data_IF_152363818237
#
_entry.id   IF_152363818237
#
_cell.length_a   1.000
_cell.length_b   1.000
_cell.length_c   1.000
_cell.angle_alpha   90.00
_cell.angle_beta   90.00
_cell.angle_gamma   90.00
#
_symmetry.space_group_name_H-M   'P 1'
#
loop_
_entity.id
_entity.type
_entity.pdbx_description
1 polymer ?
#
# COMPACT_ATOMS: atom_id res chain seq x y z
N UNK A 1 21.03 -3.95 -0.13
CA UNK A 1 21.09 -4.44 -1.62
C UNK A 1 21.15 -3.08 -2.44
N UNK A 2 22.20 -3.17 -2.70
CA UNK A 2 22.26 -1.65 -3.31
C UNK A 2 22.64 -2.27 -4.87
N UNK A 3 22.91 -3.30 -5.73
CA UNK A 3 23.85 -3.47 -6.81
C UNK A 3 22.58 -4.56 -7.74
N UNK A 4 21.06 -3.94 -7.32
CA UNK A 4 20.64 -4.70 -8.73
C UNK A 4 20.94 -3.95 -10.19
N UNK A 5 21.13 -4.13 -11.34
CA UNK A 5 20.84 -3.74 -12.76
C UNK A 5 19.57 -2.96 -12.81
N UNK A 6 18.76 -3.18 -12.40
CA UNK A 6 17.19 -2.51 -12.22
C UNK A 6 17.18 -2.08 -11.00
N UNK A 7 16.92 -0.38 -11.19
CA UNK A 7 16.57 -0.03 -9.73
C UNK A 7 16.21 1.25 -9.97
N UNK A 8 15.42 2.40 -9.62
CA UNK A 8 15.00 3.63 -9.70
C UNK A 8 15.01 4.54 -8.18
N UNK A 9 15.60 5.34 -8.27
CA UNK A 9 16.11 6.09 -7.36
C UNK A 9 14.68 6.90 -6.58
N UNK A 10 13.93 7.22 -7.31
CA UNK A 10 12.69 7.46 -6.95
C UNK A 10 11.95 6.66 -6.09
N UNK A 11 12.41 4.84 -5.99
CA UNK A 11 11.95 4.16 -5.29
C UNK A 11 12.52 4.24 -3.63
N UNK A 12 13.45 4.69 -3.53
CA UNK A 12 14.57 4.09 -2.18
C UNK A 12 13.37 4.34 -1.59
N UNK A 13 12.18 5.24 -0.88
CA UNK A 13 11.37 5.24 0.12
C UNK A 13 10.72 4.04 0.33
N UNK A 14 10.65 2.85 -1.07
CA UNK A 14 9.94 1.49 -0.87
C UNK A 14 10.68 0.72 -0.38
N UNK A 15 12.16 1.17 -0.09
CA UNK A 15 12.76 -0.22 0.76
C UNK A 15 11.96 -0.15 2.46
N UNK A 16 11.45 0.02 2.56
CA UNK A 16 10.54 0.45 4.31
C UNK A 16 9.39 0.19 4.24
N UNK A 17 8.88 0.60 2.82
CA UNK A 17 7.09 0.01 2.90
C UNK A 17 6.69 -1.16 3.01
N UNK A 18 5.69 -1.09 3.50
CA UNK A 18 5.30 -2.50 4.24
C UNK A 18 4.00 -2.51 2.67
N UNK A 19 4.79 -3.74 1.69
CA UNK A 19 3.78 -4.11 0.33
C UNK A 19 3.93 -5.55 0.30
N UNK A 20 2.21 -5.76 0.15
CA UNK A 20 2.15 -6.95 -0.14
C UNK A 20 1.85 -6.82 -1.54
N UNK A 21 1.61 -8.38 -2.55
CA UNK A 21 1.74 -8.77 -3.60
C UNK A 21 0.46 -9.37 -3.67
N UNK A 22 -0.75 -9.32 -5.06
CA UNK A 22 -1.89 -10.14 -5.09
C UNK A 22 -1.84 -10.44 -6.59
N UNK A 23 -2.05 -11.72 -6.95
CA UNK A 23 -2.80 -11.88 -8.41
C UNK A 23 -4.48 -11.87 -8.76
N UNK A 24 -4.90 -10.80 -9.73
CA UNK A 24 -6.34 -10.97 -10.14
C UNK A 24 -5.79 -12.28 -11.65
N UNK A 25 -6.72 -13.19 -11.67
CA UNK A 25 -7.15 -14.09 -12.30
C UNK A 25 -7.03 -13.29 -14.12
N UNK A 26 -7.81 -12.03 -14.33
CA UNK A 26 -7.60 -11.34 -15.09
C UNK A 26 -7.63 -9.92 -15.03
N UNK A 27 -7.48 -9.22 -16.10
CA UNK A 27 -7.88 -7.95 -16.37
C UNK A 27 -9.36 -7.25 -15.70
N UNK A 28 -9.84 -6.38 -15.64
CA UNK A 28 -11.01 -5.54 -15.40
C UNK A 28 -11.26 -3.95 -15.91
N UNK A 29 -12.26 -4.32 -16.40
CA UNK A 29 -13.11 -2.88 -16.89
C UNK A 29 -13.18 -1.50 -15.53
N UNK A 30 -12.99 -0.62 -15.80
CA UNK A 30 -13.42 0.28 -15.37
C UNK A 30 -13.55 1.91 -15.72
N UNK A 31 -15.08 2.02 -16.03
CA UNK A 31 -14.94 3.79 -16.84
C UNK A 31 -14.36 3.48 -17.95
N UNK A 32 -14.91 2.59 -18.91
CA UNK A 32 -14.22 2.24 -19.70
C UNK A 32 -12.69 2.28 -19.98
N UNK A 33 -12.07 1.99 -18.96
CA UNK A 33 -10.05 1.82 -19.26
C UNK A 33 -10.19 0.36 -18.69
N UNK A 34 -9.29 -0.37 -18.99
CA UNK A 34 -8.90 -1.43 -18.88
C UNK A 34 -8.11 -1.50 -17.96
N UNK A 35 -8.06 -2.07 -16.46
CA UNK A 35 -7.08 -2.02 -14.89
C UNK A 35 -6.36 -3.46 -15.48
N UNK A 36 -5.28 -3.25 -15.35
CA UNK A 36 -4.00 -4.12 -15.43
C UNK A 36 -3.30 -4.45 -14.34
N UNK A 37 -3.11 -3.41 -13.43
CA UNK A 37 -2.34 -3.24 -11.86
C UNK A 37 -3.58 -2.49 -10.82
N UNK A 38 -3.24 -2.88 -9.78
CA UNK A 38 -4.28 -1.96 -8.67
C UNK A 38 -3.54 -1.78 -7.30
N UNK A 39 -2.85 -0.48 -7.18
CA UNK A 39 -2.32 -0.21 -6.08
C UNK A 39 -3.12 0.39 -4.68
N UNK A 40 -3.45 -0.37 -3.89
CA UNK A 40 -4.18 0.16 -2.95
C UNK A 40 -4.03 0.46 -1.55
N UNK A 41 -4.20 1.69 -0.44
CA UNK A 41 -3.40 1.36 0.86
C UNK A 41 -5.20 0.31 1.71
N UNK A 42 -4.87 -0.18 2.73
CA UNK A 42 -5.68 -1.25 3.22
C UNK A 42 -6.05 -0.42 4.31
N UNK A 43 -7.40 0.07 4.23
CA UNK A 43 -8.15 0.34 4.85
C UNK A 43 -9.19 0.02 5.74
N UNK A 44 -9.32 -1.06 7.08
CA UNK A 44 -10.15 -1.27 7.49
C UNK A 44 -10.71 -0.53 7.81
N UNK A 45 -12.20 0.75 7.04
CA UNK A 45 -13.30 1.30 7.54
C UNK A 45 -14.39 0.60 7.90
N UNK A 46 -14.58 -0.48 8.81
CA UNK A 46 -15.56 -1.12 8.68
C UNK A 46 -15.64 -1.50 10.51
N UNK A 47 -16.58 -1.67 11.11
CA UNK A 47 -17.30 -1.91 12.73
C UNK A 47 -17.21 -3.33 12.83
N UNK A 48 -16.96 -3.56 14.12
CA UNK A 48 -17.80 -5.17 13.73
C UNK A 48 -17.27 -6.28 13.56
N UNK A 49 -18.06 -7.17 13.13
CA UNK A 49 -17.58 -8.50 12.22
C UNK A 49 -17.23 -8.49 11.07
N UNK A 50 -17.52 -7.28 10.34
CA UNK A 50 -17.09 -6.72 9.04
C UNK A 50 -15.25 -6.69 8.78
N UNK A 51 -15.04 -5.60 9.81
CA UNK A 51 -13.33 -5.51 10.54
C UNK A 51 -12.78 -6.87 10.07
N UNK A 52 -13.55 -7.52 11.39
CA UNK A 52 -12.41 -8.60 12.10
C UNK A 52 -12.57 -10.10 11.01
N UNK A 53 -13.48 -10.50 9.92
CA UNK A 53 -13.24 -11.10 8.64
C UNK A 53 -12.12 -10.52 8.01
N UNK A 54 -12.48 -9.07 7.79
CA UNK A 54 -10.79 -8.90 7.02
C UNK A 54 -9.56 -8.67 7.38
N UNK A 55 -9.72 -8.56 8.56
CA UNK A 55 -8.14 -8.51 9.91
C UNK A 55 -8.10 -10.22 9.45
N UNK A 56 -8.66 -10.96 10.02
CA UNK A 56 -8.78 -12.26 9.72
C UNK A 56 -8.33 -12.59 8.01
N UNK A 57 -9.35 -12.56 7.10
CA UNK A 57 -8.21 -12.75 5.57
C UNK A 57 -7.21 -12.08 5.12
N UNK A 58 -6.84 -10.84 5.48
CA UNK A 58 -5.42 -10.68 5.53
C UNK A 58 -4.14 -10.78 6.26
N UNK A 59 -4.69 -11.62 7.35
CA UNK A 59 -3.33 -12.53 8.19
C UNK A 59 -3.35 -14.05 7.50
N UNK A 60 -4.06 -14.91 7.31
CA UNK A 60 -4.68 -15.96 6.36
C UNK A 60 -3.56 -15.81 5.23
N UNK A 61 -3.60 -14.54 4.25
CA UNK A 61 -3.37 -14.41 3.03
C UNK A 61 -1.65 -14.18 3.50
N UNK A 62 -1.22 -12.81 4.46
CA UNK A 62 0.29 -12.61 4.13
C UNK A 62 0.49 -12.92 5.65
N UNK A 63 0.18 -13.40 6.88
CA UNK A 63 0.69 -13.49 8.13
C UNK A 63 -0.05 -12.23 8.68
N UNK A 64 -0.19 -11.04 7.91
CA UNK A 64 -0.38 -10.06 8.81
C UNK A 64 -1.05 -8.86 7.79
N UNK A 65 -1.31 -7.42 8.63
CA UNK A 65 -2.06 -6.88 7.55
C UNK A 65 -1.13 -5.70 6.98
N UNK A 66 -0.75 -6.06 5.76
CA UNK A 66 -0.05 -4.69 5.20
C UNK A 66 -0.57 -3.69 4.87
N UNK A 67 0.42 -2.44 4.97
CA UNK A 67 -0.31 -1.30 4.86
C UNK A 67 -0.72 -1.23 2.94
N UNK A 68 0.23 -1.52 2.31
CA UNK A 68 -0.42 -1.46 0.69
C UNK A 68 -0.63 -2.75 0.18
N UNK A 69 -1.28 -2.93 -0.91
CA UNK A 69 -1.15 -4.03 -1.88
C UNK A 69 -1.40 -3.69 -3.18
N UNK A 70 -0.91 -3.98 -3.84
CA UNK A 70 -0.81 -3.97 -5.00
C UNK A 70 -0.95 -5.49 -5.71
N UNK A 71 -2.19 -5.41 -6.71
CA UNK A 71 -2.98 -6.36 -7.33
C UNK A 71 -2.81 -7.03 -9.24
N UNK A 72 -1.81 -7.39 -10.00
CA UNK A 72 -1.32 -7.22 -10.93
C UNK A 72 -2.70 -8.29 -11.59
N UNK A 73 -2.87 -8.32 -12.75
CA UNK A 73 -3.62 -8.68 -14.10
C UNK A 73 -2.74 -10.15 -14.48
N UNK A 74 -2.96 -11.06 -13.80
CA UNK A 74 -1.65 -12.68 -14.59
C UNK A 74 -2.22 -13.31 -15.58
N UNK A 75 -3.03 -12.90 -16.25
CA UNK A 75 -3.39 -12.69 -18.23
C UNK A 75 -2.66 -11.89 -18.47
N UNK A 76 -2.70 -10.84 -18.38
CA UNK A 76 -1.86 -9.87 -18.66
C UNK A 76 -0.13 -10.10 -18.53
N UNK A 77 0.18 -10.08 -17.45
CA UNK A 77 1.30 -10.44 -16.74
C UNK A 77 2.47 -11.73 -17.14
N UNK A 78 1.03 -12.99 -17.83
CA UNK A 78 1.88 -13.83 -18.61
C UNK A 78 2.33 -13.61 -19.97
N UNK A 79 1.30 -12.82 -20.63
CA UNK A 79 1.77 -12.22 -22.19
C UNK A 79 2.88 -10.99 -22.54
N UNK A 80 2.61 -10.03 -22.00
CA UNK A 80 3.40 -9.07 -21.77
C UNK A 80 5.23 -9.27 -21.99
N UNK A 81 5.90 -8.52 -22.71
CA UNK A 81 7.21 -8.75 -22.47
C UNK A 81 7.89 -7.72 -21.23
N UNK A 82 9.03 -8.39 -20.59
CA UNK A 82 9.69 -7.81 -19.50
C UNK A 82 9.88 -6.71 -19.38
N UNK A 83 9.63 -5.68 -20.59
CA UNK A 83 9.55 -4.17 -20.20
C UNK A 83 8.17 -3.70 -19.79
N UNK A 84 7.22 -4.06 -20.65
CA UNK A 84 5.86 -3.93 -19.94
C UNK A 84 5.63 -4.06 -18.72
N UNK A 85 5.53 -5.23 -17.91
CA UNK A 85 5.84 -5.65 -16.70
C UNK A 85 6.36 -5.06 -16.42
N UNK A 86 7.61 -4.73 -16.51
CA UNK A 86 8.46 -3.11 -15.58
C UNK A 86 7.70 -2.34 -15.45
N UNK A 87 7.32 -1.66 -16.64
CA UNK A 87 6.62 -0.60 -16.40
C UNK A 87 4.90 -0.10 -16.02
N UNK A 88 4.54 -1.68 -15.75
CA UNK A 88 3.13 -1.77 -15.21
C UNK A 88 3.83 -2.21 -13.90
N UNK A 89 4.67 -2.20 -13.29
CA UNK A 89 5.25 -2.68 -11.67
C UNK A 89 5.67 -1.63 -11.44
N UNK A 90 6.04 -0.23 -12.03
CA UNK A 90 7.02 1.09 -12.03
C UNK A 90 5.45 2.01 -11.53
N UNK A 91 4.67 1.90 -12.69
CA UNK A 91 3.49 2.61 -12.65
C UNK A 91 2.38 2.64 -11.15
N UNK A 92 2.47 1.28 -10.56
CA UNK A 92 1.70 0.79 -9.07
C UNK A 92 2.90 1.06 -7.98
N UNK A 93 3.74 1.01 -8.50
CA UNK A 93 4.81 1.54 -7.25
C UNK A 93 4.75 2.83 -6.84
N UNK A 94 4.51 3.65 -8.06
CA UNK A 94 4.29 4.82 -7.99
C UNK A 94 3.05 5.77 -7.07
N UNK A 95 2.29 4.87 -6.91
CA UNK A 95 1.26 5.44 -6.33
C UNK A 95 1.10 5.32 -4.43
N UNK A 96 2.29 4.56 -4.54
CA UNK A 96 2.58 4.67 -2.89
C UNK A 96 3.66 5.72 -2.62
N UNK A 97 4.60 6.18 -3.49
CA UNK A 97 5.39 7.48 -3.33
C UNK A 97 4.75 8.48 -3.43
N UNK A 98 3.51 8.74 -4.60
CA UNK A 98 2.27 10.18 -4.47
C UNK A 98 1.79 9.80 -3.41
N UNK A 99 1.42 8.47 -2.07
CA UNK A 99 0.47 8.90 -0.96
C UNK A 99 1.49 9.38 -0.16
N UNK A 100 2.77 9.26 -0.23
CA UNK A 100 4.10 10.44 0.54
C UNK A 100 4.64 11.45 0.59
N UNK A 101 3.67 12.60 0.14
CA UNK A 101 4.32 13.89 0.56
C UNK A 101 3.02 14.95 0.85
N UNK A 102 3.07 16.07 1.42
CA UNK A 102 4.50 17.54 1.43
C UNK A 102 6.00 17.34 2.22
N UNK A 103 5.48 16.89 3.75
CA UNK A 103 6.77 17.06 4.66
C UNK A 103 7.42 15.95 5.28
N UNK A 104 7.26 14.83 4.76
CA UNK A 104 7.89 13.53 4.85
C UNK A 104 8.25 13.04 6.17
N UNK A 105 7.63 13.69 7.14
CA UNK A 105 7.71 13.59 8.70
C UNK A 105 6.89 11.96 8.44
N UNK A 106 7.38 11.38 9.64
CA UNK A 106 6.18 10.40 10.09
C UNK A 106 5.28 11.16 11.22
N UNK A 107 3.91 11.05 11.49
CA UNK A 107 3.23 11.72 12.34
C UNK A 107 4.06 11.52 14.00
N UNK A 108 4.94 12.32 14.48
CA UNK A 108 5.09 12.84 15.27
C UNK A 108 3.93 13.22 16.28
N UNK A 109 3.69 12.31 16.89
CA UNK A 109 3.00 12.63 17.91
C UNK A 109 3.71 13.89 19.10
N UNK A 110 3.26 14.83 18.62
CA UNK A 110 3.61 16.00 19.84
C UNK A 110 2.50 16.53 20.23
N UNK A 111 1.90 16.10 20.96
CA UNK A 111 1.36 16.75 22.54
C UNK A 111 2.05 16.27 23.45
N UNK A 112 2.70 16.85 24.13
CA UNK A 112 3.81 16.65 25.21
C UNK A 112 3.21 16.44 26.53
N UNK A 113 3.63 15.89 27.72
CA UNK A 113 3.57 15.96 29.09
C UNK A 113 2.31 15.86 30.09
N UNK A 114 2.41 14.74 30.74
CA UNK A 114 1.76 14.83 31.76
C UNK A 114 2.05 15.98 33.09
N UNK A 115 1.43 16.49 33.59
CA UNK A 115 0.65 16.61 35.20
C UNK A 115 0.92 17.79 35.88
N UNK A 116 -0.43 17.94 36.69
CA UNK A 116 -0.37 18.62 37.54
C UNK A 116 -1.28 19.86 37.48
N UNK A 117 -2.75 19.70 38.76
CA UNK A 117 -3.06 20.47 39.51
C UNK A 117 -4.58 21.21 38.89
N UNK A 118 -5.64 20.89 39.25
CA UNK A 118 -6.72 21.77 40.09
C UNK A 118 -6.89 22.86 39.58
N UNK A 119 -8.16 23.09 40.18
CA UNK A 119 -9.51 23.51 40.62
C UNK A 119 -10.45 23.73 40.08
N UNK A 120 -11.97 23.63 40.76
CA UNK A 120 -13.33 24.55 40.49
C UNK A 120 -13.95 24.76 39.32
N UNK A 121 -15.29 24.11 38.72
CA UNK A 121 -16.12 24.88 38.49
C UNK A 121 -17.16 25.77 39.85
N UNK A 122 -17.94 26.95 39.41
CA UNK A 122 -19.43 26.66 39.64
C UNK A 122 -20.06 26.01 39.57
#
# INVERSE_FOLDING_TARGET
MENGNLHNEDHFHLHTADVAFMWASNAFDKRGRVVLGQCEQVMLRAGGWQKARMEQQMHEWFGRIPKFIITLAADYCEQCSDLEFCALLEHELYHIAQATDDYGAPKFNKETRHAGAQTSRP
#
